data_IF_363797266067
#
_entry.id   IF_363797266067
#
_cell.length_a   1.000
_cell.length_b   1.000
_cell.length_c   1.000
_cell.angle_alpha   90.00
_cell.angle_beta   90.00
_cell.angle_gamma   90.00
#
_symmetry.space_group_name_H-M   'P 1'
#
loop_
_entity.id
_entity.type
_entity.pdbx_description
1 polymer ?
#
# COMPACT_ATOMS: atom_id res chain seq x y z
N UNK A 1 18.85 45.05 -15.63
CA UNK A 1 18.38 43.97 -15.67
C UNK A 1 18.98 43.03 -14.82
N UNK A 2 18.93 41.98 -13.55
CA UNK A 2 19.45 41.21 -13.09
C UNK A 2 19.63 39.71 -13.98
N UNK A 3 20.71 39.36 -14.03
CA UNK A 3 21.08 38.17 -14.51
C UNK A 3 20.57 36.64 -14.15
N UNK A 4 19.83 36.10 -14.71
CA UNK A 4 19.60 34.45 -14.46
C UNK A 4 20.61 34.02 -13.09
N UNK A 5 20.19 33.55 -12.21
CA UNK A 5 21.17 32.79 -10.98
C UNK A 5 21.08 31.54 -11.81
N UNK A 6 22.32 30.70 -12.36
CA UNK A 6 22.46 29.62 -12.60
C UNK A 6 21.79 27.92 -11.67
N UNK A 7 20.82 28.01 -11.66
CA UNK A 7 20.19 26.87 -11.16
C UNK A 7 20.80 25.42 -11.30
N UNK A 8 21.70 25.06 -9.91
CA UNK A 8 22.73 23.39 -10.01
C UNK A 8 21.73 22.41 -10.58
N UNK A 9 21.99 22.05 -11.25
CA UNK A 9 21.29 20.92 -11.74
C UNK A 9 21.36 20.28 -10.03
N UNK A 10 20.75 19.25 -9.47
CA UNK A 10 21.08 18.70 -8.92
C UNK A 10 21.84 17.09 -9.51
N UNK A 11 22.42 16.43 -9.31
CA UNK A 11 22.54 15.27 -9.71
C UNK A 11 21.24 14.34 -9.54
N UNK A 12 21.31 13.32 -10.17
CA UNK A 12 20.31 12.10 -9.72
C UNK A 12 20.82 11.48 -8.40
N UNK A 13 19.84 11.60 -7.54
CA UNK A 13 20.59 10.13 -6.38
C UNK A 13 20.70 9.50 -7.17
N UNK A 14 21.87 8.38 -6.33
CA UNK A 14 22.32 6.92 -6.82
C UNK A 14 21.07 6.29 -6.09
N UNK A 15 20.11 5.39 -6.86
CA UNK A 15 18.76 4.83 -6.47
C UNK A 15 19.59 3.61 -5.43
N UNK A 16 19.57 4.02 -3.94
CA UNK A 16 19.92 2.89 -3.22
C UNK A 16 19.56 2.12 -2.88
N UNK A 17 20.29 1.07 -3.07
CA UNK A 17 19.10 -1.08 -3.05
C UNK A 17 18.52 -0.79 -1.53
N UNK A 18 17.27 -1.08 -1.22
CA UNK A 18 16.60 -0.88 -0.44
C UNK A 18 16.73 -2.08 0.44
N UNK A 19 17.31 -2.08 1.85
CA UNK A 19 17.41 -2.67 2.83
C UNK A 19 16.13 -2.65 3.90
N UNK A 20 15.81 -4.14 4.71
CA UNK A 20 14.81 -3.63 5.62
C UNK A 20 15.69 -4.30 6.95
N UNK A 21 16.23 -3.42 7.73
CA UNK A 21 17.04 -3.59 8.79
C UNK A 21 18.15 -4.63 8.31
N UNK A 22 18.61 -4.17 7.58
CA UNK A 22 20.45 -4.65 7.46
C UNK A 22 19.97 -5.45 5.93
N UNK A 23 19.22 -6.66 5.96
CA UNK A 23 19.26 -7.62 4.78
C UNK A 23 18.50 -6.85 3.61
N UNK A 24 18.79 -7.54 2.48
CA UNK A 24 17.77 -7.26 1.03
C UNK A 24 17.13 -7.95 1.08
N UNK A 25 16.04 -7.42 -0.05
CA UNK A 25 14.91 -8.31 -0.32
C UNK A 25 14.98 -9.54 -0.99
N UNK A 26 15.95 -9.94 -1.62
CA UNK A 26 16.47 -11.40 -1.77
C UNK A 26 16.77 -12.25 -0.73
N UNK A 27 17.01 -11.76 0.58
CA UNK A 27 17.82 -12.65 1.83
C UNK A 27 16.40 -12.83 2.61
N UNK A 28 15.44 -11.63 2.78
CA UNK A 28 14.04 -11.53 3.54
C UNK A 28 12.95 -12.83 2.38
N UNK A 29 13.11 -12.99 1.20
CA UNK A 29 12.77 -14.11 0.44
C UNK A 29 12.97 -15.46 0.72
N UNK A 30 14.33 -15.56 1.06
CA UNK A 30 14.48 -17.03 1.26
C UNK A 30 14.66 -17.54 3.05
N UNK A 31 14.65 -16.35 3.38
CA UNK A 31 13.95 -16.62 5.37
C UNK A 31 13.01 -17.34 5.56
N UNK A 32 13.46 -18.27 6.48
CA UNK A 32 12.04 -18.84 7.11
C UNK A 32 11.03 -18.00 8.14
N UNK A 33 10.32 -18.65 8.20
CA UNK A 33 9.20 -17.54 9.29
C UNK A 33 9.43 -17.46 10.41
N UNK A 34 10.63 -18.19 10.92
CA UNK A 34 11.11 -18.07 12.09
C UNK A 34 12.07 -17.13 11.98
N UNK A 35 13.05 -17.23 11.49
CA UNK A 35 13.99 -15.59 11.57
C UNK A 35 13.56 -14.69 10.69
N UNK A 36 12.20 -14.27 10.14
CA UNK A 36 11.24 -13.20 10.07
C UNK A 36 10.68 -12.42 11.21
N UNK A 37 10.24 -13.31 12.23
CA UNK A 37 9.63 -12.79 13.49
C UNK A 37 9.96 -11.52 14.13
N UNK A 38 11.70 -11.77 14.86
CA UNK A 38 12.62 -10.83 15.13
C UNK A 38 12.22 -9.47 14.76
N UNK A 39 12.46 -9.59 13.35
CA UNK A 39 12.61 -8.24 12.58
C UNK A 39 11.29 -7.79 11.65
N UNK A 40 10.42 -8.59 12.42
CA UNK A 40 9.03 -7.71 11.95
C UNK A 40 8.26 -6.53 13.04
N UNK A 41 7.46 -5.45 12.91
CA UNK A 41 6.85 -5.09 13.99
C UNK A 41 6.03 -5.57 15.34
N UNK A 42 5.92 -5.25 16.12
CA UNK A 42 5.08 -6.05 17.34
C UNK A 42 3.59 -6.66 16.78
N UNK A 43 3.25 -5.70 16.35
CA UNK A 43 1.89 -5.73 15.57
C UNK A 43 1.68 -7.17 14.44
N UNK A 44 2.80 -7.45 13.65
CA UNK A 44 2.64 -8.20 13.01
C UNK A 44 3.46 -9.26 13.30
N UNK A 45 4.47 -9.41 14.36
CA UNK A 45 4.45 -10.73 14.87
C UNK A 45 3.81 -10.94 15.54
N UNK A 46 2.38 -10.49 16.34
CA UNK A 46 1.62 -11.10 16.89
C UNK A 46 0.64 -11.68 16.52
N UNK A 47 0.35 -11.50 14.99
CA UNK A 47 -0.54 -12.00 13.79
C UNK A 47 0.08 -12.88 13.69
N UNK A 48 1.32 -13.39 13.49
CA UNK A 48 2.33 -14.87 12.80
C UNK A 48 1.64 -15.67 14.05
N UNK A 49 2.35 -15.01 15.34
CA UNK A 49 2.24 -16.12 16.44
C UNK A 49 0.63 -16.77 16.43
N UNK A 50 -0.27 -15.87 16.57
CA UNK A 50 -1.34 -16.03 16.67
C UNK A 50 -2.63 -17.09 15.45
N UNK A 51 -1.34 -17.12 14.26
CA UNK A 51 -1.97 -18.09 13.10
C UNK A 51 -2.18 -17.30 12.08
N UNK A 52 -2.53 -17.72 11.09
CA UNK A 52 -3.04 -17.55 9.55
C UNK A 52 -4.39 -17.75 9.82
N UNK A 53 -5.18 -17.32 9.23
CA UNK A 53 -6.57 -18.06 9.07
C UNK A 53 -6.74 -18.66 7.33
N UNK A 54 -7.38 -19.78 7.48
CA UNK A 54 -7.11 -20.13 6.38
C UNK A 54 -7.40 -20.25 4.39
N UNK A 55 -8.08 -18.24 4.74
CA UNK A 55 -8.13 -17.74 3.74
C UNK A 55 -7.35 -17.28 3.18
N UNK A 56 -6.25 -16.30 4.36
CA UNK A 56 -4.76 -16.30 4.30
C UNK A 56 -3.66 -17.09 3.73
N UNK A 57 -3.98 -18.35 4.10
CA UNK A 57 -3.05 -19.66 3.67
C UNK A 57 -3.50 -20.14 2.11
N UNK A 58 -4.52 -20.04 1.57
CA UNK A 58 -5.22 -20.35 0.45
C UNK A 58 -4.77 -18.95 -0.63
N UNK A 59 -4.85 -17.69 -0.05
CA UNK A 59 -3.94 -16.28 -0.69
C UNK A 59 -2.75 -16.78 -0.44
N UNK A 60 -1.34 -17.37 0.03
CA UNK A 60 -0.04 -17.61 0.06
C UNK A 60 -0.27 -18.36 -0.89
N UNK A 61 -0.83 -19.54 -0.90
CA UNK A 61 -0.72 -20.30 -2.12
C UNK A 61 -0.73 -20.34 -3.56
N UNK A 62 -1.80 -19.31 -3.94
CA UNK A 62 -2.07 -18.89 -4.85
C UNK A 62 -0.59 -17.53 -5.69
N UNK A 63 -0.21 -16.92 -4.40
CA UNK A 63 0.36 -16.37 -4.44
C UNK A 63 1.80 -17.27 -4.95
N UNK A 64 2.20 -17.90 -4.14
CA UNK A 64 3.13 -19.00 -5.00
C UNK A 64 3.30 -19.93 -6.28
N UNK A 65 1.88 -20.02 -6.50
CA UNK A 65 1.34 -20.40 -8.18
C UNK A 65 1.37 -19.67 -8.81
N UNK A 66 1.59 -18.43 -8.37
CA UNK A 66 2.03 -17.38 -9.61
C UNK A 66 0.71 -16.68 -10.74
N UNK A 67 -0.32 -17.24 -10.08
CA UNK A 67 -1.82 -16.32 -10.54
C UNK A 67 -1.48 -15.19 -10.88
N UNK A 68 -1.54 -14.98 -11.74
CA UNK A 68 -2.07 -13.17 -12.86
C UNK A 68 -2.89 -12.19 -11.88
N UNK A 69 -3.43 -12.37 -12.01
CA UNK A 69 -5.01 -12.21 -11.05
C UNK A 69 -5.44 -13.01 -9.04
N UNK A 70 -5.16 -12.34 -8.76
CA UNK A 70 -5.36 -12.55 -7.49
C UNK A 70 -6.21 -11.58 -7.11
N UNK A 71 -7.40 -11.84 -6.65
CA UNK A 71 -8.38 -10.56 -5.88
C UNK A 71 -8.69 -11.20 -4.58
N UNK A 72 -8.46 -10.59 -3.38
CA UNK A 72 -9.00 -10.58 -1.79
C UNK A 72 -9.83 -9.73 -1.37
N UNK A 73 -10.15 -9.94 -0.30
CA UNK A 73 -10.69 -9.49 0.30
C UNK A 73 -10.63 -9.13 1.70
N UNK A 74 -8.83 -9.92 2.00
CA UNK A 74 -8.47 -9.83 2.94
C UNK A 74 -7.89 -8.87 3.36
N UNK A 75 -7.94 -7.72 4.14
CA UNK A 75 -7.91 -6.65 4.48
C UNK A 75 -6.21 -6.32 5.33
N UNK A 76 -6.60 -7.62 6.01
CA UNK A 76 -5.73 -7.51 8.10
C UNK A 76 -4.43 -8.43 7.32
N UNK A 77 -4.27 -8.80 5.53
CA UNK A 77 -3.63 -9.71 5.38
C UNK A 77 -1.85 -8.95 5.68
N UNK A 78 -1.08 -9.49 6.21
CA UNK A 78 0.36 -8.71 6.46
C UNK A 78 0.95 -9.10 4.97
N UNK A 79 1.86 -7.77 4.61
CA UNK A 79 2.65 -8.14 3.06
C UNK A 79 3.66 -9.19 3.61
N UNK A 80 3.37 -9.81 3.01
CA UNK A 80 5.20 -11.09 3.21
C UNK A 80 6.09 -11.22 1.74
N UNK A 81 7.75 -11.12 2.65
CA UNK A 81 8.26 -10.66 1.12
C UNK A 81 8.26 -11.26 -0.07
N UNK A 82 7.52 -12.98 0.43
CA UNK A 82 7.46 -13.60 -1.00
C UNK A 82 6.23 -12.73 -1.80
N UNK A 83 5.28 -12.29 -1.46
CA UNK A 83 4.35 -10.83 -2.13
C UNK A 83 5.00 -9.82 -3.07
N UNK A 84 6.38 -9.07 -2.68
CA UNK A 84 7.17 -8.16 -3.82
C UNK A 84 7.24 -8.09 -4.71
N UNK A 85 6.97 -7.66 -5.84
CA UNK A 85 6.55 -7.79 -7.13
C UNK A 85 5.71 -7.86 -7.88
N UNK A 86 4.36 -8.55 -7.15
CA UNK A 86 3.21 -9.39 -7.29
C UNK A 86 2.18 -8.02 -6.89
N UNK A 87 1.36 -8.32 -8.22
CA UNK A 87 0.31 -7.56 -8.20
C UNK A 87 -0.84 -8.14 -7.54
N UNK A 88 -2.01 -7.25 -6.53
CA UNK A 88 -2.90 -7.71 -6.04
C UNK A 88 -4.34 -6.98 -5.85
N UNK A 89 -5.41 -7.39 -6.28
CA UNK A 89 -6.25 -6.84 -6.45
C UNK A 89 -7.02 -6.54 -5.05
N UNK A 90 -7.39 -5.36 -4.42
CA UNK A 90 -8.00 -5.38 -3.23
C UNK A 90 -9.11 -5.09 -3.00
N UNK A 91 -9.99 -5.83 -2.32
CA UNK A 91 -11.47 -5.30 -2.36
C UNK A 91 -11.67 -3.40 -1.42
N UNK A 92 -12.22 -2.67 -1.96
CA UNK A 92 -12.48 -1.32 -1.22
C UNK A 92 -13.94 -0.76 -0.95
N UNK A 93 -14.81 -2.35 -0.78
CA UNK A 93 -15.94 -1.94 -0.52
C UNK A 93 -16.80 -2.02 -1.24
N UNK A 94 -16.43 -1.60 -2.86
CA UNK A 94 -17.33 -1.64 -3.76
C UNK A 94 -16.27 -2.05 -4.79
N UNK A 95 -15.01 -1.19 -5.39
CA UNK A 95 -14.33 -1.94 -6.96
C UNK A 95 -12.58 -2.73 -6.21
N UNK A 96 -12.19 -3.45 -6.97
CA UNK A 96 -10.75 -4.33 -6.53
C UNK A 96 -10.14 -3.01 -6.93
N UNK A 97 -9.21 -2.58 -5.93
CA UNK A 97 -7.85 -1.77 -6.42
C UNK A 97 -7.03 -2.45 -6.31
N UNK A 98 -6.36 -2.60 -8.09
CA UNK A 98 -5.18 -3.22 -8.73
C UNK A 98 -3.89 -2.65 -7.57
N UNK A 99 -3.42 -3.00 -7.14
CA UNK A 99 -1.83 -2.76 -5.85
C UNK A 99 -0.57 -3.73 -6.34
N UNK A 100 0.44 -3.06 -6.89
CA UNK A 100 1.72 -3.60 -6.95
C UNK A 100 2.75 -3.26 -5.82
N UNK A 101 3.29 -4.15 -5.14
CA UNK A 101 4.07 -4.53 -4.12
C UNK A 101 5.48 -4.05 -4.16
N UNK A 102 5.65 -2.26 -3.64
CA UNK A 102 7.11 -2.06 -3.66
C UNK A 102 7.26 -2.72 -2.33
N UNK A 103 9.28 -3.01 -2.83
CA UNK A 103 9.93 -3.14 -1.88
C UNK A 103 9.91 -2.56 -0.20
N UNK A 104 9.49 -1.45 -0.31
CA UNK A 104 9.09 -0.65 1.37
C UNK A 104 7.53 -0.72 1.92
N UNK A 105 7.02 -2.13 1.22
CA UNK A 105 5.71 -2.18 1.70
C UNK A 105 5.85 -3.50 2.57
N UNK A 106 6.89 -4.15 2.76
CA UNK A 106 7.20 -5.19 3.93
C UNK A 106 6.66 -5.10 4.93
N UNK A 107 5.79 -5.99 5.52
CA UNK A 107 5.41 -5.64 6.96
C UNK A 107 4.32 -4.93 6.83
N UNK A 108 3.52 -4.32 6.18
CA UNK A 108 2.69 -3.38 6.27
C UNK A 108 1.55 -4.44 5.94
N UNK A 109 0.55 -3.81 6.29
CA UNK A 109 -0.91 -4.63 5.71
C UNK A 109 -1.26 -3.77 4.69
N UNK A 110 -2.24 -5.21 4.23
CA UNK A 110 -2.58 -4.95 2.52
C UNK A 110 -3.34 -3.67 2.33
N UNK A 111 -4.40 -3.78 3.55
CA UNK A 111 -5.34 -2.91 3.38
C UNK A 111 -4.99 -1.24 3.80
N UNK A 112 -3.96 -1.24 4.46
CA UNK A 112 -3.01 -0.06 3.93
C UNK A 112 -2.96 0.61 2.35
N UNK A 113 -3.02 0.09 1.84
CA UNK A 113 -2.70 0.24 0.22
C UNK A 113 -3.72 0.27 -0.66
N UNK A 114 -4.95 0.03 -0.04
CA UNK A 114 -6.43 0.08 -0.82
C UNK A 114 -7.28 1.32 0.10
N UNK A 115 -7.44 2.47 -0.04
CA UNK A 115 -8.64 3.51 0.06
C UNK A 115 -9.76 3.12 0.22
N UNK A 116 -10.57 2.81 1.72
CA UNK A 116 -11.60 2.15 1.47
C UNK A 116 -12.90 4.06 1.29
N UNK A 117 -12.16 5.29 1.26
CA UNK A 117 -13.21 6.39 1.16
C UNK A 117 -12.20 6.90 0.19
N UNK A 118 -13.28 7.99 -0.94
CA UNK A 118 -12.60 8.99 -1.52
C UNK A 118 -11.49 10.07 -0.60
N UNK A 119 -10.34 11.19 -0.55
CA UNK A 119 -10.50 12.12 -0.12
C UNK A 119 -11.41 13.22 -0.41
N UNK A 120 -12.33 13.86 0.58
CA UNK A 120 -12.80 14.95 0.34
C UNK A 120 -12.28 16.17 0.03
N UNK A 121 -11.98 17.15 -1.05
CA UNK A 121 -11.82 18.44 -1.20
C UNK A 121 -13.01 19.02 -0.92
N UNK A 122 -12.99 20.20 0.06
CA UNK A 122 -14.03 21.10 0.03
C UNK A 122 -13.61 22.25 -1.01
N UNK A 123 -14.50 22.82 -2.07
CA UNK A 123 -14.46 23.63 -2.62
C UNK A 123 -15.13 25.14 -2.15
N UNK A 124 -15.33 26.20 -2.57
CA UNK A 124 -16.00 26.94 -2.50
C UNK A 124 -17.67 26.42 -2.50
N UNK A 125 -18.79 26.84 -1.51
CA UNK A 125 -19.86 26.61 -1.10
C UNK A 125 -20.69 26.82 -2.89
N UNK A 126 -20.74 26.09 -3.73
CA UNK A 126 -21.77 25.97 -4.90
C UNK A 126 -23.02 27.11 -4.61
N UNK A 127 -23.52 27.85 -5.44
CA UNK A 127 -24.96 28.52 -5.36
C UNK A 127 -25.62 27.06 -4.80
N UNK A 128 -26.71 26.97 -3.81
CA UNK A 128 -27.60 26.05 -3.56
C UNK A 128 -26.93 25.02 -2.40
N UNK A 129 -25.60 25.32 -2.26
CA UNK A 129 -24.74 24.35 -1.20
C UNK A 129 -25.18 24.80 0.05
N UNK A 130 -25.68 25.79 0.81
CA UNK A 130 -26.27 26.60 1.68
C UNK A 130 -27.42 26.75 1.82
N UNK A 131 -28.37 26.51 2.88
CA UNK A 131 -29.45 27.07 3.24
C UNK A 131 -30.38 28.08 2.46
N UNK A 132 -29.62 29.68 2.71
CA UNK A 132 -29.90 30.49 2.27
C UNK A 132 -29.09 30.74 0.52
N UNK A 133 -29.01 30.31 0.20
CA UNK A 133 -28.29 30.09 -1.31
C UNK A 133 -29.23 29.27 -2.36
N UNK A 134 -30.31 28.58 -1.66
CA UNK A 134 -31.12 27.83 -2.62
C UNK A 134 -31.95 28.77 -3.37
N UNK A 135 -32.22 29.83 -2.77
CA UNK A 135 -33.08 30.95 -3.64
C UNK A 135 -32.16 31.65 -4.30
N UNK A 136 -32.34 32.12 -5.83
CA UNK A 136 -32.05 33.28 -6.15
C UNK A 136 -33.28 33.81 -6.88
N UNK A 137 -33.79 34.58 -7.23
CA UNK A 137 -34.76 35.27 -8.21
C UNK A 137 -34.57 35.31 -9.55
N UNK A 138 -35.10 34.55 -10.16
CA UNK A 138 -35.02 34.21 -11.58
C UNK A 138 -35.53 35.72 -12.18
N UNK A 139 -35.12 36.59 -12.83
CA UNK A 139 -35.42 37.99 -13.24
C UNK A 139 -36.26 37.65 -14.78
#
# INVERSE_FOLDING_TARGET
MAAPKKTQKRMPRRREEFTYRGYKIDELQAMGISELLPLMPARARRKIVRGFSRGEETLLAKIRDGDEKIRTHLRDMIVMPVMIGKSIEIYTGKEFAKVEFQPESVFHYIGEFALTRKRVSHGSAGIGATRGSKYVPLK
#
